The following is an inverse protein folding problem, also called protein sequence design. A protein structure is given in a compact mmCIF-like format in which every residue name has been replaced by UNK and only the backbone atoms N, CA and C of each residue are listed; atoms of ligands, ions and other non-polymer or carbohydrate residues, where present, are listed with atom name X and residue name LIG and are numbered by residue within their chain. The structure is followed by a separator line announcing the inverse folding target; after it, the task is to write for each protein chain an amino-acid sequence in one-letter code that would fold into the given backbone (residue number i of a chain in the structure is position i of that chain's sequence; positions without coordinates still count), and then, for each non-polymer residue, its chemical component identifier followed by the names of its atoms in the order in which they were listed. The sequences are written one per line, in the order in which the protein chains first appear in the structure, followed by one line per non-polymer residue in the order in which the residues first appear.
data_IF_895400472444
#
_entry.id   IF_895400472444
#
_cell.length_a   1.000
_cell.length_b   1.000
_cell.length_c   1.000
_cell.angle_alpha   90.00
_cell.angle_beta   90.00
_cell.angle_gamma   90.00
#
_symmetry.space_group_name_H-M   'P 1'
#
loop_
_entity.id
_entity.type
_entity.pdbx_description
1 polymer ?
#
# COMPACT_ATOMS: atom_id res chain seq x y z
N UNK A 1 7.07 4.49 3.13
CA UNK A 1 6.28 4.96 4.62
C UNK A 1 6.78 4.24 5.77
N UNK A 2 7.33 4.55 6.66
CA UNK A 2 7.58 3.94 8.11
C UNK A 2 7.12 3.99 9.26
N UNK A 3 7.12 3.24 10.40
CA UNK A 3 7.22 3.41 11.72
C UNK A 3 8.35 2.67 12.65
N UNK A 4 9.36 3.48 13.08
CA UNK A 4 9.83 3.34 14.00
C UNK A 4 9.52 2.49 15.22
N UNK A 5 9.78 1.67 15.90
CA UNK A 5 9.57 1.60 17.50
C UNK A 5 11.04 1.20 18.02
N UNK A 6 11.30 2.52 18.64
CA UNK A 6 12.57 2.39 18.91
C UNK A 6 13.06 1.41 20.11
N UNK A 7 12.29 1.26 21.22
CA UNK A 7 12.29 0.06 22.27
C UNK A 7 12.63 -1.39 21.35
N UNK A 8 12.17 -1.48 20.29
CA UNK A 8 12.02 -2.91 19.86
C UNK A 8 13.43 -2.89 19.24
N UNK A 9 13.96 -1.71 18.61
CA UNK A 9 14.78 -1.98 17.57
C UNK A 9 14.38 -1.86 15.94
N UNK A 10 13.08 -2.44 16.04
CA UNK A 10 12.36 -2.50 14.55
C UNK A 10 11.56 -1.18 14.05
N UNK A 11 11.42 -1.60 12.50
CA UNK A 11 10.89 -0.51 11.62
C UNK A 11 9.68 -1.71 10.75
N UNK A 12 8.74 -1.01 10.85
CA UNK A 12 7.23 -1.53 10.09
C UNK A 12 7.22 -0.79 8.79
N UNK A 13 7.38 -1.36 8.05
CA UNK A 13 6.87 -0.30 6.50
C UNK A 13 5.78 -0.90 6.37
N UNK A 14 4.50 0.18 6.38
CA UNK A 14 2.82 -0.03 6.24
C UNK A 14 2.50 -0.13 4.71
N UNK A 15 1.94 -1.05 4.15
CA UNK A 15 1.36 -0.75 2.65
C UNK A 15 0.11 -0.97 2.86
N UNK A 16 -0.46 -0.42 2.35
CA UNK A 16 -2.39 0.01 2.50
C UNK A 16 -3.01 -1.07 2.33
N UNK A 17 -3.79 -1.79 3.06
CA UNK A 17 -5.06 -3.04 2.40
C UNK A 17 -3.81 -4.31 3.02
N UNK A 18 -2.94 -3.95 3.57
CA UNK A 18 -1.53 -5.19 4.02
C UNK A 18 -2.03 -5.21 5.28
N UNK A 19 -2.94 -5.10 5.82
CA UNK A 19 -2.90 -5.77 7.51
C UNK A 19 -2.43 -4.04 8.85
N UNK A 20 -2.05 -3.31 7.41
CA UNK A 20 -1.50 -2.17 8.69
C UNK A 20 -2.11 -1.33 10.32
N UNK A 21 -3.60 -1.73 9.48
CA UNK A 21 -4.01 -1.04 11.08
C UNK A 21 -4.13 -1.96 11.90
N UNK A 22 -4.45 -3.19 11.61
CA UNK A 22 -4.02 -4.36 12.95
C UNK A 22 -2.67 -4.41 13.47
N UNK A 23 -1.59 -4.07 12.66
CA UNK A 23 -0.10 -3.94 13.12
C UNK A 23 0.02 -2.66 13.84
N UNK A 24 -0.43 -1.59 13.46
CA UNK A 24 -0.14 0.00 14.03
C UNK A 24 -1.20 -0.55 15.30
N UNK A 25 -1.89 -1.31 15.70
CA UNK A 25 -2.73 -1.38 16.95
C UNK A 25 -1.26 -2.21 17.85
N UNK A 26 -1.01 -3.04 17.22
CA UNK A 26 -0.24 -3.94 18.26
C UNK A 26 1.26 -3.36 18.55
N UNK A 27 1.31 -2.61 17.99
CA UNK A 27 2.66 -1.07 18.11
C UNK A 27 2.32 -0.24 19.12
N UNK A 28 0.95 0.21 18.96
CA UNK A 28 0.28 1.01 19.94
C UNK A 28 0.94 0.19 21.38
N UNK A 29 -0.08 -1.10 21.58
CA UNK A 29 0.03 -1.71 22.32
C UNK A 29 1.53 -1.84 22.96
N UNK A 30 2.38 -2.32 22.22
CA UNK A 30 3.82 -2.57 22.50
C UNK A 30 4.56 -1.26 23.35
N UNK A 31 4.55 -0.14 22.37
CA UNK A 31 4.91 1.37 23.16
C UNK A 31 4.53 1.55 24.24
N UNK A 32 3.20 1.00 24.95
CA UNK A 32 2.89 1.34 26.36
C UNK A 32 1.74 2.13 26.31
N UNK A 33 0.80 2.52 25.14
CA UNK A 33 -0.05 3.23 24.31
C UNK A 33 -1.44 2.65 24.08
N UNK A 34 -1.46 1.27 25.13
CA UNK A 34 -2.92 0.62 24.81
C UNK A 34 -4.00 1.95 25.17
N UNK A 35 -4.74 2.46 24.19
CA UNK A 35 -6.20 3.04 24.13
C UNK A 35 -6.92 2.15 23.55
N UNK A 36 -8.49 1.85 23.98
CA UNK A 36 -9.36 1.31 23.41
C UNK A 36 -9.67 2.34 22.21
N UNK A 37 -9.69 2.39 20.77
CA UNK A 37 -10.76 3.38 20.00
C UNK A 37 -11.37 2.68 19.70
N UNK A 38 -12.39 3.93 19.38
CA UNK A 38 -13.91 3.48 18.99
C UNK A 38 -14.10 2.78 17.63
N UNK A 39 -13.33 3.25 16.44
CA UNK A 39 -12.80 3.07 15.51
C UNK A 39 -11.55 2.21 15.40
N UNK A 40 -10.94 1.55 15.30
CA UNK A 40 -9.81 1.07 15.52
C UNK A 40 -8.76 1.28 13.65
N UNK A 41 -9.75 1.71 13.17
CA UNK A 41 -9.65 0.73 11.40
C UNK A 41 -8.90 2.52 10.92
N UNK A 42 -9.73 3.86 11.37
CA UNK A 42 -9.71 4.75 11.15
C UNK A 42 -8.21 5.71 11.87
N UNK A 43 -8.55 5.65 13.41
CA UNK A 43 -8.55 6.37 14.57
C UNK A 43 -6.73 5.84 14.53
N UNK A 44 -6.67 4.96 14.22
CA UNK A 44 -4.96 4.63 14.68
C UNK A 44 -4.16 5.06 13.31
N UNK A 45 -4.41 5.62 12.29
CA UNK A 45 -3.56 6.38 11.71
C UNK A 45 -3.25 7.54 12.20
N UNK A 46 -3.67 8.21 12.79
CA UNK A 46 -3.58 9.58 13.31
C UNK A 46 -2.41 9.27 15.01
N UNK A 47 -2.49 8.24 15.70
CA UNK A 47 -1.49 7.63 16.44
C UNK A 47 -0.15 7.40 16.32
N UNK A 48 -0.24 6.81 15.49
CA UNK A 48 1.52 6.29 15.04
C UNK A 48 1.70 7.11 14.01
N UNK A 49 2.40 8.41 14.18
CA UNK A 49 3.36 9.04 13.08
C UNK A 49 4.17 8.04 11.77
N UNK A 50 3.68 8.39 10.29
CA UNK A 50 3.91 7.69 9.64
C UNK A 50 5.07 7.98 8.83
N UNK A 51 6.40 8.31 8.85
CA UNK A 51 7.57 8.51 8.13
C UNK A 51 7.38 8.50 6.63
N UNK A 52 7.45 9.51 5.60
CA UNK A 52 7.03 9.54 4.43
C UNK A 52 8.95 9.19 4.04
N UNK A 53 8.92 8.07 3.47
CA UNK A 53 10.29 7.50 3.07
C UNK A 53 10.63 7.23 1.49
N UNK A 54 11.46 8.20 0.69
CA UNK A 54 11.84 7.76 -0.24
C UNK A 54 11.51 6.72 -0.85
N UNK A 55 10.25 6.18 -1.79
CA UNK A 55 10.73 4.66 -2.38
C UNK A 55 11.71 4.47 -3.56
N UNK A 56 12.55 5.03 -3.98
CA UNK A 56 13.36 5.08 -4.49
C UNK A 56 15.04 4.80 -4.54
N UNK A 57 15.20 5.19 -2.75
CA UNK A 57 16.13 5.01 -2.09
C UNK A 57 16.48 4.17 -1.06
N UNK A 58 17.31 2.90 -1.37
CA UNK A 58 17.51 1.82 -0.22
C UNK A 58 17.07 2.64 1.31
N UNK A 59 16.52 2.57 1.95
CA UNK A 59 16.39 2.58 3.10
C UNK A 59 17.08 2.25 4.27
N UNK A 60 18.48 2.31 4.65
CA UNK A 60 18.97 1.67 5.44
C UNK A 60 19.06 2.49 6.72
N UNK A 61 18.09 2.45 7.47
CA UNK A 61 18.45 2.97 9.19
C UNK A 61 18.98 1.79 9.79
N UNK A 62 19.65 2.55 10.51
CA UNK A 62 20.90 1.15 11.60
C UNK A 62 20.14 0.31 12.39
N UNK A 63 18.91 0.25 12.19
CA UNK A 63 17.77 -0.61 13.35
C UNK A 63 17.71 -2.22 12.62
N UNK A 64 17.94 -3.01 13.48
CA UNK A 64 17.85 -4.98 12.94
C UNK A 64 16.21 -4.94 13.38
N UNK A 65 15.88 -5.55 12.27
CA UNK A 65 14.32 -6.41 11.90
C UNK A 65 13.46 -5.19 10.83
N UNK A 66 14.08 -4.65 10.17
CA UNK A 66 13.03 -4.25 8.58
C UNK A 66 12.35 -5.16 8.79
N UNK A 67 10.57 -4.92 8.68
CA UNK A 67 9.96 -5.63 8.12
C UNK A 67 8.72 -4.99 7.33
N UNK A 68 7.77 -5.95 6.55
CA UNK A 68 6.71 -5.15 5.68
C UNK A 68 5.91 -6.33 5.73
N UNK A 69 4.15 -6.06 5.62
CA UNK A 69 3.46 -7.29 4.81
C UNK A 69 3.00 -6.68 3.78
N UNK A 70 2.84 -7.70 3.09
CA UNK A 70 2.75 -7.69 1.42
C UNK A 70 1.31 -8.59 1.46
N UNK A 71 0.17 -7.95 0.09
CA UNK A 71 -0.81 -8.86 -0.04
C UNK A 71 -0.75 -9.26 -1.63
N UNK A 72 -1.39 -10.03 -1.87
CA UNK A 72 -1.98 -10.46 -3.29
C UNK A 72 -2.53 -9.31 -4.06
N UNK A 73 -2.09 -8.77 -4.93
CA UNK A 73 -2.24 -7.98 -6.01
C UNK A 73 -3.52 -7.33 -5.93
N UNK A 74 -4.06 -8.66 -6.36
CA UNK A 74 -5.83 -8.26 -6.68
C UNK A 74 -6.66 -7.75 -5.74
N UNK A 75 -6.24 -9.31 -4.56
CA UNK A 75 -7.59 -8.84 -3.31
C UNK A 75 -6.82 -7.86 -2.61
N UNK A 76 -5.38 -7.45 -2.63
CA UNK A 76 -5.38 -5.70 -2.10
C UNK A 76 -5.81 -4.88 -2.71
N UNK A 77 -6.24 -4.88 -4.56
CA UNK A 77 -7.26 -3.84 -5.32
C UNK A 77 -8.55 -4.04 -4.94
N UNK A 78 -9.27 -5.46 -4.17
CA UNK A 78 -10.48 -5.24 -4.36
C UNK A 78 -10.91 -4.68 -2.93
N UNK A 79 -9.66 -5.04 -1.95
CA UNK A 79 -9.78 -4.53 -0.45
C UNK A 79 -9.71 -2.76 -0.21
N UNK A 80 -8.67 -2.42 -1.32
CA UNK A 80 -9.02 -0.68 -1.62
C UNK A 80 -10.62 -0.15 -2.20
N UNK A 81 -11.00 -1.23 -3.28
CA UNK A 81 -12.42 -0.74 -3.40
C UNK A 81 -13.54 -0.58 -2.55
N UNK A 82 -13.27 -1.92 -1.98
CA UNK A 82 -14.65 -1.93 -0.54
C UNK A 82 -14.59 -0.55 0.70
N UNK A 83 -12.96 -0.66 0.84
CA UNK A 83 -13.18 -0.02 2.15
C UNK A 83 -12.95 1.57 1.43
N UNK A 84 -13.03 2.21 0.27
CA UNK A 84 -12.68 3.77 -0.18
C UNK A 84 -13.78 3.91 -0.88
N UNK A 85 -14.22 2.77 -1.10
CA UNK A 85 -15.75 3.34 -2.58
C UNK A 85 -16.95 3.26 -1.88
N UNK A 86 -16.71 2.00 -1.65
CA UNK A 86 -18.50 1.17 -1.06
C UNK A 86 -18.31 1.71 0.75
N UNK A 87 -17.58 1.57 1.17
CA UNK A 87 -17.99 1.71 2.96
C UNK A 87 -17.07 3.21 2.62
N UNK A 88 -16.18 4.15 2.76
CA UNK A 88 -15.83 5.01 3.44
C UNK A 88 -16.45 6.31 2.15
N UNK A 89 -16.87 6.02 0.70
CA UNK A 89 -17.57 7.01 0.19
C UNK A 89 -16.70 7.89 -0.78
N UNK A 90 -15.69 7.48 -0.95
CA UNK A 90 -14.47 9.04 -0.72
C UNK A 90 -14.69 9.94 -1.66
N UNK A 91 -15.50 9.21 -2.86
CA UNK A 91 -15.25 10.35 -4.31
C UNK A 91 -16.59 11.46 -3.96
N UNK A 92 -17.77 11.06 -2.85
CA UNK A 92 -18.73 12.22 -2.05
C UNK A 92 -18.06 13.50 -1.29
N UNK A 93 -16.71 13.19 -0.81
CA UNK A 93 -16.07 13.78 0.04
C UNK A 93 -15.67 14.96 -1.08
N UNK A 94 -15.16 16.27 0.04
CA UNK A 94 -15.22 17.42 -0.69
C UNK A 94 -13.39 17.42 -1.52
N UNK A 95 -12.71 16.38 -0.41
CA UNK A 95 -11.51 16.09 -0.86
C UNK A 95 -11.30 15.79 -2.60
N UNK A 96 -12.35 15.29 -3.33
CA UNK A 96 -12.71 14.88 -4.29
C UNK A 96 -12.54 15.97 -5.41
N UNK A 97 -12.15 15.71 -6.97
CA UNK A 97 -11.99 16.54 -7.71
C UNK A 97 -13.23 16.11 -8.56
N UNK A 98 -14.46 16.82 -8.18
CA UNK A 98 -15.90 16.31 -9.03
C UNK A 98 -15.88 17.44 -10.16
N UNK A 99 -14.78 18.30 -10.42
CA UNK A 99 -14.95 18.97 -12.07
C UNK A 99 -14.19 17.51 -12.75
N UNK A 100 -13.00 17.17 -12.59
CA UNK A 100 -12.72 16.02 -13.15
C UNK A 100 -13.22 14.58 -13.46
N UNK A 101 -13.92 14.25 -12.16
CA UNK A 101 -15.51 13.38 -12.21
C UNK A 101 -16.17 13.43 -13.61
N UNK A 102 -16.75 14.50 -13.77
CA UNK A 102 -17.73 14.93 -14.34
C UNK A 102 -17.29 15.25 -16.04
N UNK A 103 -16.06 16.36 -15.95
CA UNK A 103 -15.00 15.58 -17.42
C UNK A 103 -14.78 14.50 -17.80
N UNK A 104 -14.64 13.58 -17.16
CA UNK A 104 -14.32 12.12 -17.25
C UNK A 104 -15.70 11.66 -17.84
N UNK A 105 -16.64 12.02 -17.41
CA UNK A 105 -18.06 11.23 -17.10
C UNK A 105 -18.18 9.73 -16.59
N UNK A 106 -17.08 10.00 -15.39
CA UNK A 106 -17.41 9.06 -14.80
C UNK A 106 -18.09 8.94 -13.32
N UNK A 107 -18.92 8.02 -12.96
CA UNK A 107 -19.74 7.97 -12.05
C UNK A 107 -19.04 8.11 -10.37
N UNK A 108 -19.84 9.34 -9.33
CA UNK A 108 -18.88 9.53 -8.24
C UNK A 108 -19.66 8.02 -7.46
N UNK A 109 -20.36 7.01 -7.68
CA UNK A 109 -20.67 5.71 -7.12
C UNK A 109 -20.69 4.24 -8.07
N UNK A 110 -19.27 4.73 -8.57
CA UNK A 110 -19.15 3.01 -9.38
C UNK A 110 -18.99 1.65 -8.67
N UNK A 111 -20.26 0.93 -9.57
CA UNK A 111 -20.60 -0.82 -9.30
C UNK A 111 -18.31 -1.17 -9.46
N UNK A 112 -18.57 -2.37 -8.97
CA UNK A 112 -17.04 -2.82 -8.88
C UNK A 112 -16.20 -2.69 -10.66
N UNK A 113 -17.13 -3.43 -11.30
CA UNK A 113 -16.40 -3.35 -12.80
C UNK A 113 -16.58 -1.75 -13.20
N UNK A 114 -17.29 -0.89 -13.15
CA UNK A 114 -16.65 0.77 -13.85
C UNK A 114 -15.60 1.31 -12.89
N UNK A 115 -15.62 0.42 -11.39
CA UNK A 115 -14.50 1.54 -11.00
C UNK A 115 -13.27 0.82 -11.91
N UNK A 116 -13.10 -0.71 -12.05
CA UNK A 116 -11.93 -1.19 -12.50
C UNK A 116 -11.40 -1.24 -13.59
N UNK A 117 -12.72 -0.34 -14.97
CA UNK A 117 -12.37 -0.04 -16.09
C UNK A 117 -11.95 1.50 -15.57
N UNK A 118 -12.31 1.87 -15.22
CA UNK A 118 -11.83 3.31 -14.77
C UNK A 118 -11.18 3.66 -13.85
N UNK A 119 -10.28 2.80 -13.59
CA UNK A 119 -9.17 2.99 -11.85
C UNK A 119 -8.54 4.11 -12.03
N UNK A 120 -7.67 4.20 -13.16
CA UNK A 120 -6.58 5.62 -13.63
C UNK A 120 -7.54 6.93 -13.18
N UNK A 121 -8.43 6.88 -14.43
CA UNK A 121 -9.14 8.17 -14.16
C UNK A 121 -9.91 8.74 -12.54
N UNK A 122 -10.26 7.36 -11.47
CA UNK A 122 -10.41 7.82 -10.52
C UNK A 122 -9.30 7.76 -9.24
N UNK A 123 -8.16 7.31 -10.02
CA UNK A 123 -7.36 7.99 -8.76
C UNK A 123 -6.59 9.15 -9.44
N UNK A 124 -6.95 9.96 -10.94
CA UNK A 124 -6.71 11.30 -10.75
C UNK A 124 -7.38 12.05 -10.26
N UNK A 125 -8.83 11.70 -9.82
CA UNK A 125 -9.58 12.18 -9.26
C UNK A 125 -9.50 12.85 -7.70
N UNK A 126 -9.11 11.50 -7.15
CA UNK A 126 -8.97 11.72 -5.25
C UNK A 126 -7.95 10.67 -5.09
N UNK A 127 -6.94 11.69 -4.64
CA UNK A 127 -5.39 10.87 -3.79
C UNK A 127 -5.77 9.85 -3.27
N UNK A 128 -6.94 9.72 -2.38
CA UNK A 128 -7.28 8.60 -1.37
C UNK A 128 -7.07 7.40 -2.13
N UNK A 129 -7.83 7.55 -3.09
CA UNK A 129 -8.18 6.29 -4.55
C UNK A 129 -6.76 5.98 -4.52
N UNK A 130 -5.73 6.84 -5.20
CA UNK A 130 -4.33 6.89 -5.71
C UNK A 130 -3.67 6.18 -4.93
N UNK A 131 -3.56 6.64 -3.49
CA UNK A 131 -2.46 6.36 -2.36
C UNK A 131 -2.95 5.03 -1.78
N UNK A 132 -4.02 4.11 -2.41
CA UNK A 132 -4.44 3.22 -1.69
C UNK A 132 -4.57 1.94 -2.62
N UNK A 133 -4.36 2.07 -4.08
CA UNK A 133 -3.90 1.34 -5.00
C UNK A 133 -2.84 1.21 -5.29
N UNK A 134 -1.98 2.52 -4.75
CA UNK A 134 -0.56 2.69 -5.25
C UNK A 134 0.15 1.30 -5.20
N UNK A 135 1.31 0.87 -6.07
CA UNK A 135 1.78 -0.16 -5.87
C UNK A 135 2.84 -0.09 -4.52
N UNK A 136 2.89 -1.43 -3.85
CA UNK A 136 3.76 -1.73 -2.81
C UNK A 136 5.07 -1.08 -2.65
N UNK A 137 6.03 -1.09 -4.23
CA UNK A 137 6.83 -0.25 -4.41
C UNK A 137 7.09 1.43 -3.34
N UNK A 138 5.90 1.91 -4.04
CA UNK A 138 5.59 2.71 -3.32
C UNK A 138 5.77 3.39 -1.99
N UNK A 139 5.59 1.97 -0.91
CA UNK A 139 5.53 2.54 0.20
C UNK A 139 6.71 1.67 0.80
N UNK A 140 7.20 0.82 -0.20
CA UNK A 140 8.69 -0.06 1.00
C UNK A 140 9.72 0.06 0.06
N UNK A 141 9.95 0.85 -0.84
CA UNK A 141 11.65 0.78 -1.57
C UNK A 141 11.44 0.27 -3.23
N UNK A 142 12.42 0.31 -3.75
CA UNK A 142 13.03 -0.73 -4.86
C UNK A 142 12.84 -2.14 -5.17
N UNK A 143 13.39 -2.44 -3.68
CA UNK A 143 13.03 -3.77 -3.57
C UNK A 143 13.04 -4.46 -2.35
N UNK A 144 12.36 -5.38 -2.12
CA UNK A 144 12.37 -6.28 -1.16
C UNK A 144 13.14 -7.23 -0.28
N UNK A 145 14.55 -7.19 -0.86
CA UNK A 145 15.87 -7.32 -0.09
C UNK A 145 16.52 -6.73 1.26
N UNK A 146 15.64 -5.65 0.96
CA UNK A 146 16.18 -4.29 2.11
C UNK A 146 15.72 -4.67 3.25
N UNK A 147 14.63 -5.81 3.17
CA UNK A 147 14.18 -6.31 4.77
C UNK A 147 14.54 -7.77 5.13
N UNK A 148 14.68 -7.30 6.43
CA UNK A 148 14.81 -9.16 7.42
C UNK A 148 13.35 -9.91 7.67
N UNK A 149 12.68 -9.43 7.38
CA UNK A 149 11.55 -10.24 7.17
C UNK A 149 10.28 -9.58 6.35
N UNK A 150 9.72 -10.53 5.21
CA UNK A 150 8.38 -9.92 4.50
C UNK A 150 7.37 -11.10 4.72
N UNK A 151 6.55 -10.79 5.34
CA UNK A 151 5.51 -11.62 5.91
C UNK A 151 4.27 -11.34 4.76
N UNK A 152 3.80 -12.40 4.24
CA UNK A 152 2.23 -12.60 3.84
C UNK A 152 1.51 -12.21 4.76
N UNK A 153 0.01 -11.54 4.15
CA UNK A 153 -0.87 -11.12 4.69
C UNK A 153 -1.99 -12.41 5.38
N UNK A 154 -1.67 -13.40 4.73
CA UNK A 154 -2.54 -14.68 4.90
C UNK A 154 -1.44 -15.61 6.20
N UNK A 155 -0.38 -14.61 6.29
CA UNK A 155 0.67 -15.44 7.44
C UNK A 155 0.88 -14.36 8.96
N UNK A 156 -0.37 -13.95 9.65
CA UNK A 156 -0.29 -12.87 10.42
C UNK A 156 0.02 -13.35 11.57
N UNK A 157 -0.21 -14.63 11.95
CA UNK A 157 -0.05 -15.64 12.89
C UNK A 157 1.87 -15.75 13.11
N UNK A 158 2.47 -15.74 12.08
CA UNK A 158 4.28 -15.53 11.93
C UNK A 158 3.93 -14.02 12.21
N UNK A 159 3.46 -12.77 11.86
CA UNK A 159 3.54 -11.53 12.18
C UNK A 159 3.53 -11.68 13.83
N UNK A 160 2.16 -12.31 14.36
CA UNK A 160 2.14 -12.31 16.00
C UNK A 160 3.50 -12.83 16.69
N UNK A 161 3.70 -13.97 16.16
CA UNK A 161 5.17 -14.67 16.68
C UNK A 161 6.27 -13.89 16.59
N UNK A 162 7.00 -13.07 15.81
CA UNK A 162 7.56 -12.30 15.58
C UNK A 162 7.71 -11.32 16.31
N UNK A 163 6.19 -10.48 16.53
CA UNK A 163 6.74 -9.21 17.29
C UNK A 163 6.33 -9.95 18.60
N UNK A 164 6.21 -11.10 18.90
CA UNK A 164 6.33 -11.48 20.34
C UNK A 164 7.38 -12.01 20.86
N UNK A 165 8.34 -12.47 19.57
CA UNK A 165 9.49 -13.28 19.82
C UNK A 165 10.43 -11.86 20.14
N UNK A 166 10.46 -10.54 19.65
CA UNK A 166 11.69 -9.39 19.15
C UNK A 166 11.33 -8.14 20.65
N UNK A 167 9.69 -8.64 21.11
CA UNK A 167 9.28 -8.03 22.38
C UNK A 167 9.65 -8.95 23.81
N UNK A 168 9.40 -9.84 23.90
CA UNK A 168 9.45 -10.52 25.22
C UNK A 168 7.99 -10.36 25.71
N UNK A 169 6.79 -10.42 24.92
CA UNK A 169 6.11 -10.75 25.40
C UNK A 169 4.85 -11.29 24.51
N UNK A 170 3.92 -12.29 24.73
CA UNK A 170 2.99 -12.64 24.53
C UNK A 170 2.22 -11.12 23.87
N UNK A 171 2.11 -11.41 22.50
CA UNK A 171 0.84 -9.94 21.61
C UNK A 171 -0.43 -11.49 21.29
N UNK A 172 -1.60 -10.95 21.37
CA UNK A 172 -2.69 -11.64 20.02
C UNK A 172 -2.92 -10.30 19.27
N UNK A 173 -2.84 -10.54 17.83
CA UNK A 173 -3.20 -9.99 17.17
C UNK A 173 -4.20 -9.33 16.56
N UNK A 174 -5.37 -8.35 17.01
CA UNK A 174 -6.92 -7.98 16.91
C UNK A 174 -6.94 -8.41 15.39
N UNK A 175 -7.63 -8.94 15.03
CA UNK A 175 -8.53 -9.31 13.90
C UNK A 175 -9.46 -8.05 13.64
N UNK A 176 -9.09 -6.96 13.00
CA UNK A 176 -9.76 -5.98 13.19
C UNK A 176 -10.93 -5.79 11.53
N UNK A 177 -10.18 -6.60 10.72
CA UNK A 177 -11.34 -6.66 9.60
C UNK A 177 -12.03 -7.82 9.62
N UNK A 178 -13.07 -8.39 9.75
CA UNK A 178 -14.19 -9.19 9.88
C UNK A 178 -15.74 -8.68 9.13
N UNK A 179 -15.89 -7.00 9.40
CA UNK A 179 -16.85 -6.88 9.29
C UNK A 179 -16.93 -6.03 7.73
N UNK A 180 -17.56 -6.82 6.64
CA UNK A 180 -17.80 -5.28 5.53
C UNK A 180 -17.82 -7.19 4.72
N UNK A 181 -18.54 -6.80 3.12
CA UNK A 181 -19.20 -7.43 2.30
C UNK A 181 -17.46 -7.87 1.33
N UNK A 182 -17.22 -8.91 1.43
CA UNK A 182 -16.00 -9.54 0.84
C UNK A 182 -16.22 -9.74 -0.58
N UNK A 183 -15.68 -8.73 -0.97
CA UNK A 183 -15.72 -8.84 -2.70
C UNK A 183 -14.88 -10.02 -3.14
N UNK A 184 -15.13 -10.85 -3.58
CA UNK A 184 -14.33 -11.98 -4.59
C UNK A 184 -14.08 -11.25 -6.13
N UNK A 185 -12.73 -12.12 -6.26
CA UNK A 185 -12.44 -12.15 -7.99
C UNK A 185 -13.73 -12.85 -8.86
N UNK A 186 -14.33 -13.93 -8.00
CA UNK A 186 -15.67 -13.96 -8.94
C UNK A 186 -16.89 -13.06 -9.30
N UNK A 187 -16.75 -11.58 -8.15
CA UNK A 187 -17.59 -10.72 -8.34
C UNK A 187 -17.36 -9.89 -9.32
N UNK A 188 -16.30 -9.90 -10.36
CA UNK A 188 -15.98 -9.25 -11.69
C UNK A 188 -16.32 -10.18 -12.68
N UNK A 189 -16.85 -8.97 -13.99
CA UNK A 189 -16.90 -9.84 -15.17
C UNK A 189 -15.66 -10.38 -15.74
N UNK A 190 -15.74 -11.06 -16.39
CA UNK A 190 -14.45 -11.53 -17.39
C UNK A 190 -13.57 -10.75 -17.66
N UNK A 191 -14.24 -9.04 -18.53
CA UNK A 191 -13.29 -8.23 -18.78
C UNK A 191 -13.12 -7.40 -17.74
N UNK A 192 -13.56 -7.31 -16.44
CA UNK A 192 -12.98 -6.29 -15.52
C UNK A 192 -11.74 -7.11 -14.77
N UNK A 193 -11.94 -8.28 -14.53
CA UNK A 193 -11.20 -9.24 -13.94
C UNK A 193 -9.69 -9.26 -15.02
N UNK A 194 -9.79 -9.25 -16.21
CA UNK A 194 -8.20 -9.32 -16.99
C UNK A 194 -8.22 -7.77 -16.84
N UNK A 195 -8.95 -6.36 -17.14
CA UNK A 195 -7.90 -5.31 -16.66
C UNK A 195 -7.68 -5.35 -15.71
N UNK A 196 -8.39 -5.74 -14.38
CA UNK A 196 -7.41 -5.67 -13.28
C UNK A 196 -6.55 -6.48 -12.59
N UNK A 197 -6.35 -7.74 -13.60
CA UNK A 197 -5.07 -7.99 -13.41
C UNK A 197 -3.91 -7.40 -14.46
N UNK A 198 -3.84 -6.75 -15.63
CA UNK A 198 -3.19 -6.02 -16.19
C UNK A 198 -2.74 -4.77 -14.88
N UNK A 199 -3.76 -4.21 -14.65
CA UNK A 199 -3.58 -2.90 -13.36
C UNK A 199 -2.12 -3.76 -12.26
N UNK A 200 -2.33 -4.61 -11.83
CA UNK A 200 -1.83 -5.47 -11.02
C UNK A 200 -0.46 -6.18 -11.48
N UNK A 201 -0.22 -6.38 -13.01
CA UNK A 201 0.78 -6.74 -13.08
C UNK A 201 2.30 -6.40 -12.72
N UNK A 202 2.65 -5.40 -12.72
CA UNK A 202 4.11 -4.69 -11.86
C UNK A 202 4.15 -5.33 -10.67
N UNK A 203 2.86 -4.95 -10.15
CA UNK A 203 2.60 -5.78 -8.54
C UNK A 203 3.23 -6.85 -8.35
N UNK A 204 2.57 -7.82 -9.17
CA UNK A 204 2.79 -9.81 -9.30
C UNK A 204 4.36 -9.35 -9.44
N UNK A 205 5.16 -8.66 -10.66
CA UNK A 205 6.32 -8.76 -10.82
C UNK A 205 7.11 -8.47 -9.57
N UNK A 206 6.80 -7.29 -8.80
CA UNK A 206 7.27 -6.79 -7.72
C UNK A 206 7.62 -8.25 -6.80
N UNK A 207 6.54 -8.61 -6.37
CA UNK A 207 5.86 -9.88 -5.43
C UNK A 207 5.93 -10.81 -5.85
N UNK A 208 6.92 -11.63 -6.88
CA UNK A 208 6.74 -12.38 -7.57
C UNK A 208 7.24 -13.87 -7.05
N UNK A 209 8.06 -13.49 -6.06
CA UNK A 209 8.65 -14.35 -4.70
C UNK A 209 7.40 -14.48 -3.57
N UNK A 210 6.73 -13.92 -3.47
CA UNK A 210 5.40 -13.71 -2.33
C UNK A 210 3.87 -14.47 -3.24
N UNK A 211 3.66 -13.99 -4.33
CA UNK A 211 2.04 -14.40 -4.94
C UNK A 211 2.37 -14.64 -6.25
N UNK A 212 1.53 -15.70 -6.78
CA UNK A 212 1.49 -16.32 -8.14
C UNK A 212 -0.07 -15.89 -9.01
N UNK A 213 0.42 -14.92 -9.94
CA UNK A 213 -0.97 -14.60 -10.65
C UNK A 213 -1.63 -15.98 -11.44
N UNK A 214 -0.89 -16.81 -11.74
CA UNK A 214 -1.56 -18.25 -11.70
C UNK A 214 -2.65 -18.51 -11.31
N UNK A 215 -3.01 -18.13 -9.72
CA UNK A 215 -4.10 -18.54 -9.20
C UNK A 215 -5.38 -17.73 -9.45
N UNK A 216 -5.16 -16.90 -9.93
CA UNK A 216 -6.42 -16.09 -10.91
C UNK A 216 -6.53 -16.52 -12.53
N UNK A 217 -5.66 -17.57 -12.68
CA UNK A 217 -5.58 -17.86 -14.97
C UNK A 217 -4.52 -16.60 -15.33
N UNK A 218 -3.40 -16.04 -14.43
CA UNK A 218 -2.99 -15.80 -15.20
C UNK A 218 -2.79 -13.50 -15.48
N UNK A 219 -1.87 -13.47 -16.35
CA UNK A 219 -2.19 -12.06 -16.59
C UNK A 219 -2.12 -12.08 -17.85
N UNK A 220 -3.47 -11.55 -18.26
CA UNK A 220 -3.68 -11.69 -19.68
C UNK A 220 -3.08 -10.37 -20.30
N UNK A 221 -2.40 -10.65 -22.13
CA UNK A 221 -2.35 -9.73 -22.80
C UNK A 221 -2.78 -8.37 -22.93
N UNK A 222 -2.05 -7.22 -23.10
CA UNK A 222 -2.97 -6.10 -22.87
C UNK A 222 -3.11 -5.65 -24.57
N UNK A 223 -4.00 -4.88 -24.48
CA UNK A 223 -4.23 -3.78 -25.60
C UNK A 223 -3.22 -2.46 -25.35
N UNK A 224 -2.25 -2.37 -26.33
CA UNK A 224 -1.56 -1.48 -26.15
C UNK A 224 -2.28 0.03 -26.29
N UNK A 225 -3.52 0.37 -26.13
CA UNK A 225 -4.25 1.43 -26.13
C UNK A 225 -4.60 1.27 -24.59
N UNK A 226 -4.68 0.44 -23.88
CA UNK A 226 -5.13 0.73 -22.37
C UNK A 226 -3.93 0.93 -21.20
N UNK A 227 -4.18 2.38 -20.77
CA UNK A 227 -3.47 2.06 -20.08
C UNK A 227 -2.97 1.73 -18.98
N UNK A 228 -3.51 0.87 -18.16
CA UNK A 228 -3.23 -0.18 -17.42
C UNK A 228 -2.31 -1.44 -18.01
N UNK A 229 -1.87 -1.31 -18.88
CA UNK A 229 -0.36 -1.92 -19.64
C UNK A 229 0.70 -1.05 -19.85
N UNK A 230 0.74 -0.11 -19.11
CA UNK A 230 2.30 0.74 -19.22
C UNK A 230 2.50 2.02 -17.83
N UNK A 231 1.58 1.31 -16.70
CA UNK A 231 1.65 2.24 -15.83
C UNK A 231 1.70 1.15 -14.27
N UNK A 232 2.92 1.46 -13.40
CA UNK A 232 2.94 0.94 -12.04
C UNK A 232 2.23 2.33 -11.58
N UNK A 233 0.95 2.51 -11.40
CA UNK A 233 0.29 3.56 -10.80
C UNK A 233 0.82 4.37 -9.60
N UNK A 234 1.51 5.52 -9.37
CA UNK A 234 2.37 5.92 -8.52
C UNK A 234 3.62 5.71 -8.43
N UNK A 235 4.52 4.90 -9.72
CA UNK A 235 5.88 4.34 -9.96
C UNK A 235 6.45 5.68 -10.94
N UNK A 236 7.37 6.74 -10.92
CA UNK A 236 7.75 7.34 -11.43
C UNK A 236 8.44 7.30 -12.43
N UNK A 237 9.21 5.39 -12.77
CA UNK A 237 9.35 4.99 -13.46
C UNK A 237 8.81 5.05 -14.86
N UNK A 238 9.48 5.39 -16.10
CA UNK A 238 8.93 5.25 -17.31
C UNK A 238 9.78 4.37 -18.17
N UNK A 239 9.17 3.92 -18.71
CA UNK A 239 10.12 2.56 -19.86
C UNK A 239 10.42 3.90 -21.10
N UNK A 240 11.58 4.08 -21.47
CA UNK A 240 12.19 4.46 -22.45
C UNK A 240 13.09 3.83 -23.30
N UNK A 241 13.00 3.68 -24.86
CA UNK A 241 14.15 2.97 -25.48
C UNK A 241 14.54 1.55 -25.13
N UNK A 242 13.95 0.89 -24.63
CA UNK A 242 13.85 -0.26 -23.63
C UNK A 242 14.68 -0.56 -22.31
N UNK A 243 14.50 0.97 -21.81
CA UNK A 243 15.06 1.25 -20.25
C UNK A 243 14.75 1.71 -19.24
N UNK A 244 14.28 0.82 -18.40
CA UNK A 244 14.00 2.44 -16.67
C UNK A 244 14.08 3.19 -16.82
N UNK A 245 12.87 4.51 -16.94
CA UNK A 245 13.99 5.29 -17.02
C UNK A 245 13.15 6.42 -16.23
N UNK A 246 14.19 6.84 -15.01
CA UNK A 246 13.48 7.57 -14.03
C UNK A 246 13.27 8.92 -13.96
N UNK A 247 11.82 9.51 -13.90
CA UNK A 247 11.98 11.08 -14.10
C UNK A 247 12.09 11.94 -12.30
N UNK A 248 13.45 12.43 -12.55
CA UNK A 248 13.72 13.20 -11.08
C UNK A 248 12.78 14.32 -11.25
N UNK A 249 11.30 14.32 -11.01
CA UNK A 249 10.14 15.59 -11.13
C UNK A 249 11.00 16.58 -10.41
N UNK A 250 10.97 17.89 -10.37
CA UNK A 250 10.85 19.15 -9.18
C UNK A 250 10.26 19.39 -8.37
N UNK A 251 8.98 18.59 -7.86
CA UNK A 251 8.60 18.27 -6.82
C UNK A 251 9.51 17.07 -5.77
N UNK A 252 9.78 16.22 -6.57
CA UNK A 252 11.27 15.07 -5.70
C UNK A 252 12.09 16.24 -5.39
N UNK A 253 12.84 17.07 -5.79
CA UNK A 253 13.71 17.67 -5.68
C UNK A 253 13.36 18.72 -4.80
N UNK A 254 12.37 19.64 -4.69
CA UNK A 254 12.36 20.45 -3.38
C UNK A 254 11.94 19.84 -2.34
N UNK A 255 11.12 18.70 -2.44
CA UNK A 255 11.00 17.75 -1.56
C UNK A 255 12.59 16.64 -0.61
N UNK A 256 13.48 17.04 -1.79
CA UNK A 256 14.62 16.65 -1.17
C UNK A 256 15.42 17.40 -0.39
N UNK A 257 15.12 18.81 -0.90
CA UNK A 257 15.99 19.97 -0.40
C UNK A 257 15.55 20.54 1.35
N UNK A 258 14.31 19.65 1.36
CA UNK A 258 13.16 20.15 2.78
C UNK A 258 13.60 19.49 3.87
N UNK A 259 14.58 18.07 3.43
CA UNK A 259 14.01 17.05 4.47
C UNK A 259 15.46 17.08 5.51
N UNK A 260 15.57 16.79 6.85
CA UNK A 260 16.04 16.55 7.86
C UNK A 260 16.68 15.34 7.45
N UNK A 261 17.91 14.80 7.43
CA UNK A 261 18.00 13.32 7.67
C UNK A 261 17.66 12.88 8.62
N UNK A 262 17.37 11.36 8.66
CA UNK A 262 17.69 10.17 9.91
C UNK A 262 18.72 10.00 10.30
N UNK A 263 20.09 10.64 9.86
CA UNK A 263 21.00 10.46 10.31
C UNK A 263 21.30 11.63 11.48
N UNK A 264 21.11 10.91 12.71
CA UNK A 264 21.56 11.46 14.26
C UNK A 264 22.62 12.46 13.90
N UNK A 265 22.98 13.57 14.34
CA UNK A 265 24.22 14.44 14.20
C UNK A 265 24.98 13.47 14.77
N UNK A 266 26.35 13.01 14.59
CA UNK A 266 27.57 12.64 15.41
C UNK A 266 27.66 13.52 16.66
N UNK A 267 27.33 12.80 18.12
CA UNK A 267 28.23 13.19 19.14
C UNK A 267 29.64 13.11 18.85
N UNK A 268 30.05 14.39 18.87
CA UNK A 268 31.77 14.42 18.94
C UNK A 268 31.54 14.54 20.49
N UNK A 269 31.92 13.37 20.66
CA UNK A 269 33.31 13.34 22.29
C UNK A 269 33.44 14.60 22.72
#
# INVERSE_FOLDING_TARGET
MAIEIKQLAITYYPIPKSGSSSIKYALMALDGNQRALADPDNEVHGQLTTNYVDPFLAVYDGHKGKFTIVRDPLERLLSAYTSRISDARVLTRPTADKVKLENFGIPVDPDFDTFIFNIEKYCACSWEIQFHVASPRYFTGCSLFLFEHVFKFEQMDKVEAFLSSVSGRALDLPRLQIGGRKISPSDLSPAALAKAMRFCRYDYGFLVDHYDPQKWGGIPEGDAGDPSTLHVFGDPAALRDGRIVYPRTARNLLHFMLKRSLVEPRISL
#
